data_IF_417794741855
#
_entry.id   IF_417794741855
#
_cell.length_a   1.000
_cell.length_b   1.000
_cell.length_c   1.000
_cell.angle_alpha   90.00
_cell.angle_beta   90.00
_cell.angle_gamma   90.00
#
_symmetry.space_group_name_H-M   'P 1'
#
loop_
_entity.id
_entity.type
_entity.pdbx_description
1 polymer ?
#
# COMPACT_ATOMS: atom_id res chain seq x y z
N UNK A 1 -48.76 29.89 35.91
CA UNK A 1 -47.78 28.95 35.60
C UNK A 1 -47.35 28.47 34.18
N UNK A 2 -46.31 28.52 33.73
CA UNK A 2 -45.56 27.92 32.66
C UNK A 2 -44.49 27.56 32.67
N UNK A 3 -44.55 25.75 32.48
CA UNK A 3 -44.03 24.76 32.65
C UNK A 3 -42.56 25.47 31.31
N UNK A 4 -41.87 25.36 31.50
CA UNK A 4 -40.48 25.39 30.50
C UNK A 4 -40.12 24.33 30.71
N UNK A 5 -40.19 23.11 29.72
CA UNK A 5 -39.75 22.02 29.43
C UNK A 5 -38.27 22.56 28.88
N UNK A 6 -37.35 22.36 29.20
CA UNK A 6 -36.12 22.40 28.59
C UNK A 6 -35.50 21.13 27.94
N UNK A 7 -35.81 21.31 26.58
CA UNK A 7 -35.53 20.02 25.72
C UNK A 7 -34.03 20.53 25.73
N UNK A 8 -33.13 19.21 26.79
CA UNK A 8 -31.99 19.30 26.46
C UNK A 8 -31.76 18.86 24.71
N UNK A 9 -31.05 19.39 24.01
CA UNK A 9 -30.71 18.73 22.90
C UNK A 9 -29.32 18.01 23.24
N UNK A 10 -29.67 17.06 23.35
CA UNK A 10 -28.45 15.72 23.38
C UNK A 10 -27.66 16.01 21.83
N UNK A 11 -26.99 16.76 21.42
CA UNK A 11 -25.76 16.97 20.72
C UNK A 11 -25.16 15.71 20.20
N UNK A 12 -25.34 14.14 19.64
CA UNK A 12 -24.42 12.99 19.36
C UNK A 12 -23.80 13.61 18.66
N UNK A 13 -22.70 13.78 18.98
CA UNK A 13 -21.47 13.96 18.10
C UNK A 13 -20.96 12.53 18.12
N UNK A 14 -21.43 12.29 16.77
CA UNK A 14 -20.93 10.82 15.75
C UNK A 14 -19.43 11.43 15.46
N UNK A 15 -18.85 10.70 16.41
CA UNK A 15 -17.03 10.58 15.97
C UNK A 15 -16.97 9.64 15.18
N UNK A 16 -16.83 10.09 14.04
CA UNK A 16 -16.20 9.28 12.92
C UNK A 16 -15.00 8.79 13.62
N UNK A 17 -15.12 7.45 14.23
CA UNK A 17 -13.53 7.04 14.24
C UNK A 17 -12.95 6.31 12.95
N UNK A 18 -12.39 7.29 12.19
CA UNK A 18 -11.32 7.21 10.79
C UNK A 18 -10.43 5.61 11.57
N UNK A 19 -10.89 4.68 11.10
CA UNK A 19 -9.75 3.76 11.48
C UNK A 19 -7.94 3.83 11.20
N UNK A 20 -7.56 4.92 12.37
CA UNK A 20 -6.23 4.68 12.72
C UNK A 20 -5.14 3.76 12.65
N UNK A 21 -5.37 2.77 11.94
CA UNK A 21 -4.54 1.44 12.21
C UNK A 21 -3.47 2.05 11.30
N UNK A 22 -3.20 2.51 10.35
CA UNK A 22 -2.49 3.10 9.78
C UNK A 22 -1.17 3.93 10.15
N UNK A 23 -1.41 4.96 10.83
CA UNK A 23 -0.79 6.29 12.01
C UNK A 23 -0.15 5.35 13.38
N UNK A 24 -0.48 4.37 13.61
CA UNK A 24 -0.27 3.91 15.33
C UNK A 24 1.26 4.12 15.19
N UNK A 25 2.24 3.95 14.25
CA UNK A 25 3.89 3.59 14.38
C UNK A 25 4.61 5.02 13.84
N UNK A 26 3.82 6.42 13.67
CA UNK A 26 4.48 7.66 12.65
C UNK A 26 4.76 7.22 11.26
N UNK A 27 4.19 6.16 10.81
CA UNK A 27 5.01 5.78 9.38
C UNK A 27 3.64 5.36 8.56
N UNK A 28 3.71 6.10 7.42
CA UNK A 28 2.86 6.08 6.29
C UNK A 28 2.59 4.22 5.68
N UNK A 29 3.88 3.36 6.02
CA UNK A 29 3.71 1.88 6.09
C UNK A 29 3.72 2.23 4.87
N UNK A 30 3.63 0.57 4.32
CA UNK A 30 4.02 0.52 2.93
C UNK A 30 2.39 0.26 2.25
N UNK A 31 2.42 0.74 1.21
CA UNK A 31 1.43 0.62 0.17
C UNK A 31 1.18 -0.22 -1.48
N UNK A 32 0.50 -0.98 -1.47
CA UNK A 32 0.45 -1.82 -2.70
C UNK A 32 -0.77 -1.48 -3.30
N UNK A 33 -0.90 -1.09 -4.64
CA UNK A 33 -2.35 -0.78 -5.57
C UNK A 33 -2.93 -2.11 -6.55
N UNK A 34 -3.96 -2.21 -6.59
CA UNK A 34 -4.51 -3.23 -7.63
C UNK A 34 -3.59 -2.73 -9.18
N UNK A 35 -3.37 -4.01 -9.55
CA UNK A 35 -3.14 -4.17 -10.43
C UNK A 35 -3.87 -3.62 -11.81
N UNK A 36 -2.97 -2.41 -12.82
CA UNK A 36 -4.09 -1.90 -13.66
C UNK A 36 -2.99 -3.04 -15.47
N UNK A 37 -4.30 -2.82 -16.35
CA UNK A 37 -3.92 -3.20 -17.52
C UNK A 37 -4.09 -1.93 -18.40
N UNK A 38 -2.95 -1.79 -19.18
CA UNK A 38 -3.10 -0.80 -20.35
C UNK A 38 -3.39 -1.31 -21.81
N UNK A 39 -4.48 -1.25 -22.16
CA UNK A 39 -4.79 -1.77 -23.75
C UNK A 39 -3.83 -1.43 -24.68
N UNK A 40 -3.58 0.33 -24.39
CA UNK A 40 -2.64 0.70 -25.36
C UNK A 40 -1.42 0.57 -25.79
N UNK A 41 -0.81 0.43 -24.35
CA UNK A 41 0.67 -0.36 -24.20
C UNK A 41 1.07 -1.85 -24.20
N UNK A 42 -0.73 -2.59 -24.06
CA UNK A 42 -0.57 -3.84 -23.71
C UNK A 42 0.16 -4.15 -22.42
N UNK A 43 -0.01 -3.74 -21.28
CA UNK A 43 1.49 -3.88 -19.96
C UNK A 43 0.28 -4.03 -19.07
N UNK A 44 0.18 -4.97 -18.14
CA UNK A 44 -0.40 -5.41 -16.71
C UNK A 44 0.87 -4.41 -15.37
N UNK A 45 0.81 -3.66 -15.06
CA UNK A 45 1.11 -3.11 -13.95
C UNK A 45 0.65 -2.65 -12.53
N UNK A 46 1.99 -3.04 -11.64
CA UNK A 46 1.40 -2.55 -10.62
C UNK A 46 2.67 -1.46 -9.58
N UNK A 47 1.63 -1.18 -8.92
CA UNK A 47 1.88 0.25 -8.34
C UNK A 47 2.53 0.05 -6.71
N UNK A 48 3.18 0.39 -6.33
CA UNK A 48 3.68 0.53 -4.34
C UNK A 48 4.56 1.56 -4.11
N UNK A 49 4.81 1.03 -2.72
CA UNK A 49 5.21 2.62 -2.19
C UNK A 49 5.45 1.93 -0.59
N UNK A 50 6.33 3.39 0.56
CA UNK A 50 7.01 2.84 0.93
C UNK A 50 7.22 4.49 1.67
N UNK A 51 6.63 4.72 3.02
CA UNK A 51 7.10 6.29 3.54
C UNK A 51 7.03 6.24 4.97
N UNK A 52 7.38 6.96 6.17
CA UNK A 52 7.66 6.82 6.91
C UNK A 52 7.85 8.35 7.51
N UNK A 53 8.08 8.61 8.61
CA UNK A 53 8.13 9.74 9.43
C UNK A 53 9.60 9.78 10.00
N UNK A 54 9.93 9.03 9.97
CA UNK A 54 11.64 8.75 10.38
C UNK A 54 12.29 8.78 9.97
N UNK A 55 13.48 9.53 10.53
CA UNK A 55 14.84 10.29 9.66
C UNK A 55 15.89 8.51 9.43
N UNK A 56 16.04 8.01 8.34
CA UNK A 56 17.19 7.07 8.16
C UNK A 56 18.38 7.29 6.99
N UNK A 57 19.18 6.66 7.14
CA UNK A 57 20.04 6.70 5.92
C UNK A 57 19.42 6.41 4.80
N UNK A 58 18.01 5.73 4.44
CA UNK A 58 17.81 5.59 2.92
C UNK A 58 16.60 4.45 3.61
N UNK A 59 16.06 4.57 2.29
CA UNK A 59 14.63 3.92 2.54
C UNK A 59 14.51 3.40 0.81
N UNK A 60 14.07 2.13 0.73
CA UNK A 60 14.28 1.65 -0.12
C UNK A 60 12.47 1.18 -0.14
N UNK A 61 11.56 0.38 -1.55
CA UNK A 61 10.15 -0.35 -1.34
C UNK A 61 10.87 -1.74 -3.06
N UNK A 62 10.48 -2.50 -2.35
CA UNK A 62 10.05 -3.14 -3.33
C UNK A 62 8.83 -3.83 -3.80
N UNK A 63 8.54 -3.82 -4.84
CA UNK A 63 7.24 -3.55 -5.65
C UNK A 63 7.43 -5.29 -6.44
N UNK A 64 6.51 -6.07 -6.33
CA UNK A 64 6.13 -7.16 -7.03
C UNK A 64 4.50 -7.29 -7.71
N UNK A 65 4.68 -7.84 -8.72
CA UNK A 65 3.56 -8.57 -9.54
C UNK A 65 3.71 -9.52 -9.37
N UNK A 66 2.82 -10.50 -8.47
CA UNK A 66 2.01 -11.65 -8.48
C UNK A 66 1.39 -12.28 -9.05
N UNK A 67 1.29 -13.49 -9.62
CA UNK A 67 0.25 -14.28 -10.05
C UNK A 67 0.64 -15.68 -8.87
N UNK A 68 -0.88 -15.90 -9.30
CA UNK A 68 -1.89 -16.83 -8.24
C UNK A 68 -1.60 -18.21 -9.55
N UNK A 69 -1.10 -19.19 -8.93
CA UNK A 69 -0.85 -20.45 -9.33
C UNK A 69 -0.96 -21.80 -8.65
N UNK A 70 -1.89 -22.41 -9.03
CA UNK A 70 -2.34 -23.50 -7.83
C UNK A 70 -2.53 -22.87 -6.66
N UNK A 71 -3.34 -21.99 -6.14
CA UNK A 71 -3.51 -21.60 -4.92
C UNK A 71 -2.83 -20.59 -4.30
N UNK A 72 -1.18 -20.54 -4.87
CA UNK A 72 -0.60 -19.69 -3.86
C UNK A 72 -0.30 -18.59 -5.44
N UNK A 73 0.25 -17.30 -4.83
CA UNK A 73 1.00 -16.44 -5.33
C UNK A 73 2.41 -16.37 -5.47
N UNK A 74 2.81 -16.26 -6.67
CA UNK A 74 4.43 -15.95 -6.85
C UNK A 74 4.98 -14.94 -7.18
N UNK A 75 5.99 -14.28 -6.92
CA UNK A 75 6.69 -13.04 -7.94
C UNK A 75 7.10 -13.36 -9.30
N UNK A 76 6.60 -12.69 -10.36
CA UNK A 76 6.78 -12.76 -11.61
C UNK A 76 8.06 -11.41 -12.14
N UNK A 77 7.65 -10.60 -11.48
CA UNK A 77 8.44 -9.75 -11.52
C UNK A 77 8.30 -8.48 -10.52
N UNK A 78 9.99 -7.92 -9.95
CA UNK A 78 9.98 -7.22 -9.01
C UNK A 78 10.91 -6.09 -9.17
N UNK A 79 10.63 -4.82 -8.65
CA UNK A 79 11.78 -3.71 -9.01
C UNK A 79 11.67 -3.10 -7.27
N UNK A 80 12.84 -2.59 -7.22
CA UNK A 80 13.32 -2.05 -5.88
C UNK A 80 13.88 -0.67 -6.48
N UNK A 81 13.32 0.01 -5.73
CA UNK A 81 13.64 1.77 -6.12
C UNK A 81 13.98 2.26 -4.65
N UNK A 82 15.65 2.99 -4.61
CA UNK A 82 16.21 3.23 -3.58
C UNK A 82 15.62 4.91 -3.58
N UNK A 83 15.46 5.55 -2.15
CA UNK A 83 15.71 7.04 -1.69
C UNK A 83 16.17 7.26 -0.52
N UNK A 84 16.46 8.72 -0.47
CA UNK A 84 17.20 9.33 0.70
C UNK A 84 15.82 9.96 1.21
N UNK A 85 14.95 9.88 0.88
CA UNK A 85 13.95 10.99 1.21
C UNK A 85 12.83 9.52 2.14
N UNK A 86 11.87 10.31 3.14
CA UNK A 86 10.76 9.92 3.62
C UNK A 86 9.66 9.13 2.95
N UNK A 87 9.84 8.90 1.36
CA UNK A 87 9.16 8.35 0.82
C UNK A 87 9.48 7.70 -0.42
N UNK A 88 9.23 6.48 -1.30
CA UNK A 88 9.88 5.61 -2.05
C UNK A 88 8.45 5.14 -3.13
N UNK A 89 8.55 5.44 -4.47
CA UNK A 89 7.23 4.61 -4.63
C UNK A 89 8.29 4.05 -6.06
N UNK A 90 7.56 2.84 -6.61
CA UNK A 90 8.10 2.06 -7.41
C UNK A 90 7.36 1.62 -8.09
N UNK A 91 6.93 0.92 -9.73
CA UNK A 91 5.88 0.99 -10.72
C UNK A 91 7.13 -0.45 -11.37
N UNK A 92 6.15 -1.83 -11.91
CA UNK A 92 6.59 -2.59 -12.10
C UNK A 92 5.81 -3.32 -13.01
N UNK A 93 6.21 -3.49 -14.07
CA UNK A 93 4.89 -3.87 -15.33
C UNK A 93 5.63 -5.20 -16.58
N UNK A 94 4.65 -6.14 -16.69
CA UNK A 94 4.81 -6.98 -17.78
C UNK A 94 4.21 -6.98 -18.86
N UNK A 95 4.32 -7.94 -19.50
CA UNK A 95 3.98 -7.41 -21.28
C UNK A 95 3.11 -8.41 -20.76
N UNK A 96 1.75 -7.39 -21.66
CA UNK A 96 0.27 -8.47 -21.91
C UNK A 96 -0.70 -8.70 -20.78
N UNK A 97 -1.44 -9.01 -20.77
CA UNK A 97 -2.11 -9.80 -19.38
C UNK A 97 -2.41 -11.12 -19.25
N UNK A 98 -1.61 -11.68 -19.19
CA UNK A 98 -1.43 -13.33 -18.76
C UNK A 98 -3.18 -13.61 -18.07
N UNK A 99 -3.65 -15.31 -18.44
CA UNK A 99 -4.84 -15.20 -17.67
C UNK A 99 -4.66 -15.72 -16.39
N UNK A 100 -5.22 -15.26 -15.41
CA UNK A 100 -5.27 -15.45 -14.49
C UNK A 100 -5.27 -14.72 -13.26
N UNK A 101 -5.03 -14.69 -12.01
CA UNK A 101 -5.44 -13.55 -10.77
C UNK A 101 -3.69 -13.16 -10.45
N UNK A 102 -3.99 -11.64 -10.10
CA UNK A 102 -2.41 -10.73 -10.25
C UNK A 102 -2.90 -10.17 -9.21
N UNK A 103 -1.98 -10.14 -8.51
CA UNK A 103 -2.04 -8.89 -7.44
C UNK A 103 -0.11 -8.11 -7.05
N UNK A 104 -0.61 -7.41 -6.75
CA UNK A 104 0.95 -6.27 -6.46
C UNK A 104 1.20 -6.29 -4.98
N UNK A 105 2.26 -6.55 -4.35
CA UNK A 105 2.82 -6.80 -3.13
C UNK A 105 4.08 -5.07 -3.32
N UNK A 106 4.16 -5.04 -2.03
CA UNK A 106 5.40 -3.89 -1.68
C UNK A 106 5.84 -4.24 -0.34
N UNK A 107 7.34 -3.94 -0.27
CA UNK A 107 8.00 -4.58 0.99
C UNK A 107 8.76 -3.14 1.42
N UNK A 108 8.57 -2.50 2.19
CA UNK A 108 9.89 -1.14 2.64
C UNK A 108 10.70 -1.59 3.41
N UNK A 109 11.82 -1.01 3.17
CA UNK A 109 12.65 -1.45 4.38
C UNK A 109 13.49 -0.09 4.75
N UNK A 110 14.61 0.23 5.52
CA UNK A 110 15.21 1.22 5.83
C UNK A 110 16.48 0.80 6.39
N UNK A 111 17.12 1.16 6.29
CA UNK A 111 18.91 1.60 6.41
C UNK A 111 18.75 2.40 7.64
N UNK A 112 19.72 1.50 8.52
CA UNK A 112 20.19 1.91 9.88
C UNK A 112 21.32 1.76 10.10
N UNK A 113 21.99 2.04 10.41
CA UNK A 113 23.52 1.54 10.89
C UNK A 113 24.26 0.55 10.01
N UNK A 114 24.02 0.87 8.72
CA UNK A 114 24.90 -0.02 7.72
C UNK A 114 24.00 -1.01 7.37
N UNK A 115 22.30 -1.03 7.89
CA UNK A 115 21.76 -2.73 7.78
C UNK A 115 20.77 -2.28 7.34
N UNK A 116 19.96 -2.79 6.35
CA UNK A 116 18.80 -2.82 5.75
C UNK A 116 18.03 -3.62 6.76
N UNK A 117 16.64 -3.39 7.10
CA UNK A 117 15.57 -3.89 8.09
C UNK A 117 14.27 -3.77 7.39
N UNK A 118 13.87 -4.93 7.90
CA UNK A 118 11.90 -4.70 7.30
C UNK A 118 11.67 -3.85 7.69
N UNK A 119 10.79 -2.73 7.50
CA UNK A 119 9.70 -2.14 7.64
C UNK A 119 8.31 -1.81 8.08
N UNK A 120 8.06 -2.43 6.62
CA UNK A 120 6.31 -2.79 6.50
C UNK A 120 6.37 -3.42 5.31
N UNK A 121 5.12 -4.17 5.02
CA UNK A 121 4.80 -4.79 3.89
C UNK A 121 3.09 -4.53 3.62
N UNK A 122 2.70 -4.86 2.59
CA UNK A 122 1.27 -4.38 2.10
C UNK A 122 0.81 -5.54 0.71
N UNK A 123 0.17 -5.84 1.16
CA UNK A 123 -0.82 -6.95 -0.15
C UNK A 123 -1.79 -5.64 -1.51
N UNK A 124 -1.73 -5.66 -2.42
CA UNK A 124 -3.11 -4.95 -2.91
C UNK A 124 -4.14 -5.90 -3.24
N UNK A 125 -5.46 -4.94 -3.68
CA UNK A 125 -6.40 -6.14 -4.41
C UNK A 125 -5.86 -7.01 -5.56
N UNK A 126 -6.65 -8.24 -5.66
CA UNK A 126 -6.24 -8.86 -6.79
C UNK A 126 -6.85 -8.06 -8.06
N UNK A 127 -6.61 -8.81 -9.11
CA UNK A 127 -6.84 -8.20 -10.42
C UNK A 127 -6.87 -9.54 -11.27
N UNK A 128 -8.21 -9.20 -12.02
CA UNK A 128 -7.96 -10.79 -12.74
C UNK A 128 -7.82 -10.25 -14.29
N UNK A 129 -6.80 -11.40 -14.93
CA UNK A 129 -6.31 -10.96 -16.24
C UNK A 129 -7.83 -12.44 -17.04
N UNK A 130 -8.29 -12.25 -17.98
CA UNK A 130 -9.26 -13.20 -18.72
C UNK A 130 -8.48 -13.67 -19.96
#
# INVERSE_FOLDING_TARGET
>A
MTLRAKIALCAVATTMLLPVAAAAHGDFGARAAQPTFNGRTLRLSGAGGYGTTRTHQAIRVTVCLEKRYRGSFFDVKCKTVYDSDRRVRARVGVAGCVRGVWRTTATGEALGRGTWKHADSAVGPPYRCD
#
